data_IF_071163217518
#
_entry.id   IF_071163217518
#
_cell.length_a   1.000
_cell.length_b   1.000
_cell.length_c   1.000
_cell.angle_alpha   90.00
_cell.angle_beta   90.00
_cell.angle_gamma   90.00
#
_symmetry.space_group_name_H-M   'P 1'
#
loop_
_entity.id
_entity.type
_entity.pdbx_description
1 polymer ?
#
# COMPACT_ATOMS: atom_id res chain seq x y z
N UNK A 1 50.59 -51.32 33.81
CA UNK A 1 50.81 -52.73 33.23
C UNK A 1 49.95 -52.46 32.40
N UNK A 2 50.18 -52.70 30.99
CA UNK A 2 49.74 -53.46 29.71
C UNK A 2 49.07 -54.80 29.82
N UNK A 3 47.60 -54.92 29.45
CA UNK A 3 47.80 -55.76 28.17
C UNK A 3 46.26 -55.51 27.46
N UNK A 4 45.91 -55.75 26.19
CA UNK A 4 45.48 -55.61 25.04
C UNK A 4 44.42 -57.23 24.94
N UNK A 5 43.27 -57.23 24.29
CA UNK A 5 42.50 -58.17 23.38
C UNK A 5 41.46 -58.92 24.38
N UNK A 6 40.27 -58.50 23.89
CA UNK A 6 39.54 -58.73 22.07
C UNK A 6 38.30 -58.40 21.94
N UNK A 7 36.96 -58.15 20.84
CA UNK A 7 36.13 -58.80 20.47
C UNK A 7 35.01 -58.41 21.44
N UNK A 8 34.08 -57.68 20.70
CA UNK A 8 33.72 -57.98 19.24
C UNK A 8 32.23 -56.52 19.50
N UNK A 9 32.74 -55.82 18.55
CA UNK A 9 31.44 -55.38 16.99
C UNK A 9 30.20 -55.47 16.96
N UNK A 10 29.12 -54.54 16.94
CA UNK A 10 29.19 -53.48 15.64
C UNK A 10 28.47 -52.78 16.34
N UNK A 11 27.66 -51.48 15.55
CA UNK A 11 28.36 -50.53 14.35
C UNK A 11 27.76 -49.10 13.79
N UNK A 12 28.61 -48.36 13.37
CA UNK A 12 27.81 -47.83 12.57
C UNK A 12 28.73 -46.45 12.47
N UNK A 13 29.38 -46.21 10.86
CA UNK A 13 30.37 -46.16 10.52
C UNK A 13 30.15 -44.22 9.59
N UNK A 14 31.22 -43.73 10.65
CA UNK A 14 30.93 -42.30 9.73
C UNK A 14 32.22 -42.51 8.52
N UNK A 15 32.16 -41.84 7.87
CA UNK A 15 33.70 -41.28 6.94
C UNK A 15 32.84 -40.29 6.07
N UNK A 16 33.60 -38.92 5.38
CA UNK A 16 34.42 -38.43 5.86
C UNK A 16 34.95 -37.09 4.91
N UNK A 17 35.01 -35.89 5.78
CA UNK A 17 35.68 -34.44 5.06
C UNK A 17 36.69 -34.68 4.55
N UNK A 18 36.94 -34.06 3.32
CA UNK A 18 37.92 -34.14 2.15
C UNK A 18 38.02 -32.63 2.38
N UNK A 19 39.35 -32.36 2.85
CA UNK A 19 39.66 -30.90 3.20
C UNK A 19 41.22 -30.84 1.79
N UNK A 20 41.00 -29.95 0.10
CA UNK A 20 42.29 -29.72 -0.28
C UNK A 20 42.29 -28.46 -0.12
N UNK A 21 43.81 -28.07 0.70
CA UNK A 21 44.42 -26.13 0.27
C UNK A 21 45.76 -27.17 -0.73
N UNK A 22 46.04 -25.83 -1.11
CA UNK A 22 47.40 -25.60 -2.16
C UNK A 22 47.03 -25.49 -3.31
N UNK A 23 47.83 -23.86 -3.77
CA UNK A 23 48.64 -23.71 -3.63
C UNK A 23 48.67 -21.47 -3.81
N UNK A 24 49.19 -20.83 -3.08
CA UNK A 24 48.77 -19.63 -3.82
C UNK A 24 50.31 -19.12 -4.57
N UNK A 25 49.99 -18.42 -5.81
CA UNK A 25 50.80 -17.60 -6.43
C UNK A 25 50.60 -16.08 -6.70
N UNK A 26 52.06 -15.90 -6.07
CA UNK A 26 51.57 -14.34 -5.93
C UNK A 26 52.14 -13.45 -7.96
N UNK A 27 50.97 -13.21 -8.02
CA UNK A 27 51.28 -12.52 -9.14
C UNK A 27 50.35 -11.52 -9.37
N UNK A 28 51.34 -10.09 -9.13
CA UNK A 28 51.28 -8.39 -8.79
C UNK A 28 51.21 -8.13 -10.60
N UNK A 29 50.08 -8.07 -11.02
CA UNK A 29 49.80 -6.62 -12.09
C UNK A 29 48.67 -6.45 -11.76
N UNK A 30 48.60 -4.96 -11.57
CA UNK A 30 47.31 -3.92 -11.81
C UNK A 30 46.28 -4.16 -10.88
N UNK A 31 45.57 -2.64 -10.14
CA UNK A 31 45.08 -2.58 -9.74
C UNK A 31 44.04 -1.99 -11.07
N UNK A 32 42.68 -2.88 -10.83
CA UNK A 32 41.56 -2.56 -11.31
C UNK A 32 40.69 -3.49 -10.57
N UNK A 33 39.99 -2.96 -9.57
CA UNK A 33 38.56 -3.19 -8.84
C UNK A 33 37.42 -2.43 -9.49
N UNK A 34 37.44 -3.35 -10.69
CA UNK A 34 35.67 -3.31 -11.00
C UNK A 34 34.78 -2.59 -9.76
N UNK A 35 34.73 -2.43 -9.18
CA UNK A 35 33.58 -1.58 -8.07
C UNK A 35 32.59 -2.71 -8.65
N UNK A 36 31.97 -3.81 -8.66
CA UNK A 36 30.53 -4.49 -8.61
C UNK A 36 30.00 -3.31 -8.01
N UNK A 37 29.01 -2.44 -8.21
CA UNK A 37 28.53 -1.37 -7.88
C UNK A 37 27.58 -2.71 -7.52
N UNK A 38 26.90 -3.03 -6.11
CA UNK A 38 25.65 -3.84 -5.69
C UNK A 38 24.73 -3.38 -6.67
N UNK A 39 24.29 -3.95 -7.48
CA UNK A 39 22.52 -3.37 -8.24
C UNK A 39 21.45 -3.19 -7.03
N UNK A 40 21.08 -2.92 -6.52
CA UNK A 40 19.84 -3.01 -5.72
C UNK A 40 18.78 -4.07 -6.05
N UNK A 41 18.98 -5.30 -5.82
CA UNK A 41 18.10 -6.29 -6.40
C UNK A 41 16.58 -5.40 -6.17
N UNK A 42 16.11 -5.30 -7.12
CA UNK A 42 14.52 -4.95 -7.38
C UNK A 42 13.58 -5.67 -6.27
N UNK A 43 12.54 -4.62 -5.22
CA UNK A 43 11.98 -5.28 -4.38
C UNK A 43 10.80 -6.17 -5.15
N UNK A 44 10.87 -7.25 -4.22
CA UNK A 44 9.55 -7.84 -4.78
C UNK A 44 8.37 -7.85 -4.63
N UNK A 45 7.98 -7.81 -5.59
CA UNK A 45 6.54 -7.45 -5.80
C UNK A 45 5.28 -8.17 -5.15
N UNK A 46 4.52 -8.10 -4.87
CA UNK A 46 3.28 -9.27 -4.21
C UNK A 46 1.93 -8.37 -4.17
N UNK A 47 0.88 -8.94 -4.68
CA UNK A 47 -0.50 -8.46 -4.57
C UNK A 47 -1.26 -9.76 -3.73
N UNK A 48 -1.71 -9.05 -2.50
CA UNK A 48 -3.00 -9.55 -2.10
C UNK A 48 -4.43 -8.69 -1.71
N UNK A 49 -5.01 -9.58 -3.04
CA UNK A 49 -6.07 -9.06 -3.39
C UNK A 49 -7.16 -10.05 -3.90
N UNK A 50 -8.42 -9.89 -3.37
CA UNK A 50 -9.32 -11.17 -3.88
C UNK A 50 -10.39 -10.87 -4.61
N UNK A 51 -11.95 -11.55 -4.99
CA UNK A 51 -12.95 -10.58 -5.51
C UNK A 51 -13.33 -9.53 -4.64
N UNK A 52 -13.54 -10.04 -3.70
CA UNK A 52 -14.02 -9.17 -2.58
C UNK A 52 -13.28 -8.74 -1.10
N UNK A 53 -13.63 -7.96 -0.36
CA UNK A 53 -13.02 -7.60 0.82
C UNK A 53 -12.50 -8.60 1.93
N UNK A 54 -13.55 -9.85 1.63
CA UNK A 54 -13.59 -11.24 2.67
C UNK A 54 -12.21 -11.71 1.65
N UNK A 55 -12.05 -12.14 0.44
CA UNK A 55 -11.01 -12.75 -0.59
C UNK A 55 -9.53 -11.90 0.11
N UNK A 56 -9.88 -11.13 0.23
CA UNK A 56 -8.54 -9.92 0.45
C UNK A 56 -7.96 -10.47 1.76
N UNK A 57 -9.06 -9.96 2.78
CA UNK A 57 -8.46 -10.76 4.39
C UNK A 57 -7.91 -12.25 3.91
N UNK A 58 -8.74 -13.11 3.62
CA UNK A 58 -8.08 -14.52 3.43
C UNK A 58 -6.74 -14.91 2.90
N UNK A 59 -6.78 -13.65 1.62
CA UNK A 59 -4.94 -13.85 1.13
C UNK A 59 -4.30 -13.16 1.99
N UNK A 60 -4.49 -11.89 2.63
CA UNK A 60 -3.93 -11.60 3.88
C UNK A 60 -3.33 -12.53 4.84
N UNK A 61 -4.37 -13.16 4.96
CA UNK A 61 -4.36 -14.38 6.41
C UNK A 61 -3.68 -15.57 5.90
N UNK A 62 -3.56 -15.95 4.68
CA UNK A 62 -3.07 -17.03 3.85
C UNK A 62 -1.05 -16.75 3.85
N UNK A 63 -1.31 -15.61 3.61
CA UNK A 63 0.17 -14.69 2.89
C UNK A 63 0.95 -14.79 4.43
N UNK A 64 1.03 -14.39 5.56
CA UNK A 64 1.13 -14.63 7.12
C UNK A 64 0.87 -15.59 8.24
N UNK A 65 -0.10 -16.20 8.14
CA UNK A 65 -0.45 -17.34 8.87
C UNK A 65 -0.11 -19.22 7.97
N UNK A 66 0.22 -20.05 8.28
CA UNK A 66 0.33 -20.95 8.00
C UNK A 66 -1.00 -21.62 9.00
N UNK A 67 -0.99 -21.65 10.18
CA UNK A 67 -1.44 -21.54 11.32
C UNK A 67 -1.78 -20.33 12.80
N UNK A 68 -3.19 -20.61 13.02
CA UNK A 68 -3.00 -19.65 13.89
C UNK A 68 -4.16 -20.27 15.14
N UNK A 69 -3.76 -19.69 16.37
CA UNK A 69 -4.45 -20.01 17.58
C UNK A 69 -6.03 -19.12 17.55
N UNK A 70 -5.73 -18.25 17.01
CA UNK A 70 -6.63 -16.71 17.40
C UNK A 70 -6.83 -16.17 15.84
N UNK A 71 -8.06 -15.83 16.15
CA UNK A 71 -8.79 -14.88 14.75
C UNK A 71 -9.32 -13.79 15.51
N UNK A 72 -9.53 -12.80 14.91
CA UNK A 72 -9.95 -11.21 15.56
C UNK A 72 -11.33 -11.26 14.08
N UNK A 73 -12.54 -11.11 14.09
CA UNK A 73 -13.69 -11.45 13.40
C UNK A 73 -14.10 -9.89 13.87
N UNK A 74 -14.47 -9.26 12.13
CA UNK A 74 -15.48 -7.89 12.18
C UNK A 74 -15.73 -7.89 11.08
N UNK A 75 -17.34 -7.42 11.18
CA UNK A 75 -18.11 -6.76 10.09
C UNK A 75 -17.06 -6.68 8.92
N UNK A 76 -17.47 -7.10 7.78
CA UNK A 76 -17.24 -6.46 6.33
C UNK A 76 -18.25 -5.13 6.02
N UNK A 77 -18.87 -4.79 6.45
CA UNK A 77 -19.93 -3.38 6.05
C UNK A 77 -19.87 -2.36 7.01
N UNK A 78 -19.69 -2.96 8.23
CA UNK A 78 -19.33 -1.69 9.37
C UNK A 78 -17.75 -1.94 9.83
N UNK A 79 -16.99 -1.05 9.48
CA UNK A 79 -15.32 -1.28 9.80
C UNK A 79 -15.02 -0.22 10.92
N UNK A 80 -16.03 0.90 11.13
CA UNK A 80 -15.66 2.04 12.20
C UNK A 80 -14.93 1.14 13.84
N UNK A 81 -15.74 0.56 14.42
CA UNK A 81 -15.73 -0.15 15.49
C UNK A 81 -14.48 -0.83 16.00
N UNK A 82 -14.17 -1.33 13.96
CA UNK A 82 -12.82 -2.78 14.32
C UNK A 82 -11.80 -1.46 14.10
N UNK A 83 -11.66 -0.64 13.61
CA UNK A 83 -10.47 0.35 13.30
C UNK A 83 -9.03 0.35 13.95
N UNK A 84 -9.36 0.25 15.33
CA UNK A 84 -8.32 0.19 16.54
C UNK A 84 -8.50 -1.69 16.95
N UNK A 85 -8.50 -2.42 16.49
CA UNK A 85 -8.75 -3.87 16.81
C UNK A 85 -6.98 -4.37 16.27
N UNK A 86 -6.08 -3.33 15.09
CA UNK A 86 -5.03 -3.95 15.02
C UNK A 86 -4.00 -4.21 16.02
N UNK A 87 -4.11 -3.79 17.00
CA UNK A 87 -2.73 -3.71 18.14
C UNK A 87 -3.60 -5.00 18.81
N UNK A 88 -4.98 -5.54 18.99
CA UNK A 88 -5.40 -6.66 19.64
C UNK A 88 -4.75 -8.01 18.74
N UNK A 89 -5.36 -7.88 17.39
CA UNK A 89 -5.00 -9.00 16.52
C UNK A 89 -2.78 -8.78 16.87
N UNK A 90 -2.53 -8.34 16.87
CA UNK A 90 -1.03 -8.12 16.94
C UNK A 90 -0.17 -9.08 18.26
N UNK A 91 -1.07 -8.56 19.11
CA UNK A 91 -0.72 -8.89 21.01
C UNK A 91 -1.34 -10.38 20.71
N UNK A 92 -3.03 -10.72 20.37
CA UNK A 92 -2.98 -12.17 19.68
C UNK A 92 -2.34 -13.32 19.30
N UNK A 93 -1.51 -12.47 18.08
CA UNK A 93 -1.06 -13.24 17.05
C UNK A 93 -1.80 -13.62 16.31
N UNK A 94 -2.76 -12.79 15.83
CA UNK A 94 -4.08 -12.86 15.05
C UNK A 94 -4.16 -12.43 13.76
N UNK A 95 -4.75 -13.06 12.43
CA UNK A 95 -5.43 -12.45 11.54
C UNK A 95 -6.73 -11.96 11.50
N UNK A 96 -7.04 -10.76 10.62
CA UNK A 96 -8.28 -10.36 10.57
C UNK A 96 -9.01 -10.94 9.56
N UNK A 97 -10.31 -11.73 9.83
CA UNK A 97 -10.99 -12.50 9.28
C UNK A 97 -12.40 -11.42 9.49
N UNK A 98 -13.07 -11.22 7.94
CA UNK A 98 -14.51 -10.28 7.64
C UNK A 98 -15.73 -11.21 7.39
N UNK A 99 -16.90 -10.54 8.00
CA UNK A 99 -17.84 -11.60 7.75
C UNK A 99 -18.85 -11.03 7.54
N UNK A 100 -20.47 -11.20 7.36
CA UNK A 100 -21.44 -10.26 7.22
C UNK A 100 -22.15 -10.40 8.89
N UNK A 101 -23.08 -9.87 8.71
CA UNK A 101 -24.05 -9.58 10.03
C UNK A 101 -24.56 -10.47 10.65
N UNK A 102 -24.75 -11.08 10.21
CA UNK A 102 -26.06 -12.26 10.73
C UNK A 102 -25.43 -13.93 10.03
N UNK A 103 -24.46 -13.46 9.31
CA UNK A 103 -24.16 -15.16 9.04
C UNK A 103 -22.70 -15.12 8.99
N UNK A 104 -22.27 -16.25 9.24
CA UNK A 104 -20.60 -16.67 8.99
C UNK A 104 -20.11 -16.80 7.76
N UNK A 105 -19.80 -16.22 7.13
CA UNK A 105 -19.49 -16.53 5.91
C UNK A 105 -18.49 -17.40 5.53
N UNK A 106 -18.84 -18.08 5.02
CA UNK A 106 -18.87 -19.69 4.42
C UNK A 106 -16.79 -19.99 4.19
N UNK A 107 -15.94 -18.39 3.20
CA UNK A 107 -14.87 -18.52 2.84
C UNK A 107 -14.34 -18.27 4.29
N UNK A 108 -14.80 -17.56 5.01
CA UNK A 108 -14.16 -16.86 6.35
C UNK A 108 -13.92 -18.07 7.48
N UNK A 109 -15.21 -19.09 7.58
CA UNK A 109 -15.55 -20.43 7.74
C UNK A 109 -14.19 -21.37 7.91
N UNK A 110 -13.84 -21.51 6.53
CA UNK A 110 -13.01 -22.98 5.92
C UNK A 110 -11.57 -21.94 6.38
N UNK A 111 -11.42 -21.00 6.57
CA UNK A 111 -10.25 -20.13 6.49
C UNK A 111 -9.62 -20.45 8.35
N UNK A 112 -10.84 -19.76 8.91
CA UNK A 112 -10.70 -20.52 10.69
C UNK A 112 -10.41 -21.86 10.45
N UNK A 113 -11.05 -22.88 9.92
CA UNK A 113 -10.18 -24.45 9.73
C UNK A 113 -9.21 -24.63 9.41
N UNK A 114 -8.73 -23.77 8.32
CA UNK A 114 -7.54 -24.06 7.38
C UNK A 114 -6.41 -23.63 8.69
N UNK A 115 -6.09 -22.43 9.45
CA UNK A 115 -5.55 -21.95 10.20
C UNK A 115 -5.90 -23.05 11.86
N UNK A 116 -6.94 -23.45 12.15
CA UNK A 116 -7.00 -24.44 13.08
C UNK A 116 -6.97 -23.76 14.48
N UNK A 117 -7.80 -22.90 13.78
CA UNK A 117 -8.04 -21.65 15.65
C UNK A 117 -8.77 -22.30 16.67
N UNK A 118 -8.74 -21.61 17.35
CA UNK A 118 -9.16 -22.27 19.17
C UNK A 118 -10.11 -21.04 19.46
N UNK A 119 -9.64 -19.80 19.27
CA UNK A 119 -10.69 -18.75 20.04
C UNK A 119 -10.63 -17.54 18.90
N UNK A 120 -11.63 -16.90 19.02
CA UNK A 120 -12.26 -15.74 18.08
C UNK A 120 -12.40 -14.96 18.94
N UNK A 121 -11.61 -13.27 18.81
CA UNK A 121 -12.40 -11.98 19.13
C UNK A 121 -13.29 -11.44 18.21
N UNK A 122 -14.28 -11.26 18.88
CA UNK A 122 -15.83 -10.92 17.90
C UNK A 122 -15.43 -9.39 18.13
N UNK A 123 -15.46 -8.09 17.14
CA UNK A 123 -15.42 -6.64 17.47
C UNK A 123 -16.66 -6.16 17.18
N UNK A 124 -17.24 -5.66 17.86
CA UNK A 124 -18.69 -4.93 17.80
C UNK A 124 -19.40 -5.57 18.62
N UNK A 125 -20.88 -4.47 19.20
CA UNK A 125 -21.52 -5.20 19.37
C UNK A 125 -22.40 -6.38 18.75
N UNK A 126 -24.04 -6.78 19.30
CA UNK A 126 -24.71 -7.51 18.66
C UNK A 126 -25.65 -6.63 17.22
N UNK A 127 -25.07 -5.60 17.30
CA UNK A 127 -25.81 -5.33 15.89
C UNK A 127 -24.96 -4.59 14.95
N UNK A 128 -23.43 -5.04 15.12
CA UNK A 128 -22.39 -5.15 14.27
C UNK A 128 -22.52 -7.05 13.51
N UNK A 129 -21.80 -7.15 14.88
CA UNK A 129 -22.42 -9.01 14.14
C UNK A 129 -22.70 -9.66 15.20
N UNK A 130 -24.28 -10.18 14.95
CA UNK A 130 -25.45 -10.90 15.64
C UNK A 130 -24.72 -11.89 16.45
N UNK A 131 -25.83 -12.61 17.40
CA UNK A 131 -25.57 -13.56 18.17
C UNK A 131 -25.25 -14.66 17.17
N UNK A 132 -26.33 -15.20 15.91
CA UNK A 132 -25.73 -16.18 15.39
C UNK A 132 -24.51 -16.58 14.79
N UNK A 133 -23.53 -15.45 14.27
CA UNK A 133 -22.11 -15.82 13.99
C UNK A 133 -21.36 -16.17 15.34
N UNK A 134 -21.61 -15.90 16.48
CA UNK A 134 -21.30 -16.63 17.52
C UNK A 134 -21.54 -18.05 18.24
N UNK A 135 -23.19 -18.40 17.28
CA UNK A 135 -23.64 -19.21 18.13
C UNK A 135 -22.85 -20.65 16.48
N UNK A 136 -22.66 -20.14 15.37
CA UNK A 136 -21.92 -20.66 14.21
C UNK A 136 -20.58 -21.10 14.91
N UNK A 137 -19.56 -20.21 15.07
CA UNK A 137 -18.68 -20.59 15.43
C UNK A 137 -18.37 -20.96 17.01
N UNK A 138 -19.31 -21.23 17.60
CA UNK A 138 -18.98 -22.25 19.05
C UNK A 138 -19.66 -23.45 18.77
N UNK A 139 -20.38 -23.69 17.76
CA UNK A 139 -20.77 -25.07 16.97
C UNK A 139 -19.64 -25.80 16.51
N UNK A 140 -18.14 -25.44 16.32
CA UNK A 140 -17.10 -25.20 15.70
C UNK A 140 -16.58 -25.36 16.59
N UNK A 141 -16.80 -25.64 17.92
CA UNK A 141 -15.81 -25.87 19.38
C UNK A 141 -14.97 -24.86 19.45
N UNK A 142 -14.94 -22.88 18.71
CA UNK A 142 -14.65 -22.26 19.30
C UNK A 142 -14.89 -21.41 20.51
N UNK A 143 -13.94 -21.06 21.15
CA UNK A 143 -13.90 -20.16 22.61
C UNK A 143 -14.39 -18.97 21.76
N UNK A 144 -15.34 -18.22 21.70
CA UNK A 144 -15.92 -16.48 21.22
C UNK A 144 -16.20 -16.19 22.18
N UNK A 145 -14.83 -14.75 22.10
CA UNK A 145 -15.09 -13.86 22.76
C UNK A 145 -15.43 -12.43 22.26
N UNK A 146 -16.61 -12.09 22.16
CA UNK A 146 -17.07 -10.68 22.18
C UNK A 146 -16.45 -9.82 23.06
N UNK A 147 -16.00 -8.55 22.19
CA UNK A 147 -15.51 -7.32 22.71
C UNK A 147 -16.17 -6.16 21.94
N UNK A 148 -17.54 -5.38 22.93
CA UNK A 148 -18.21 -4.35 21.92
C UNK A 148 -18.96 -3.62 23.36
N UNK A 149 -19.36 -2.52 22.94
CA UNK A 149 -19.39 -1.30 23.19
C UNK A 149 -20.88 -1.04 23.07
N UNK A 150 -21.49 0.06 24.19
CA UNK A 150 -22.78 1.01 23.83
C UNK A 150 -22.33 1.64 22.65
N UNK A 151 -21.07 2.23 22.09
CA UNK A 151 -20.69 2.84 21.24
C UNK A 151 -19.01 2.76 20.56
N UNK A 152 -18.53 2.87 19.26
CA UNK A 152 -16.98 3.05 19.24
C UNK A 152 -16.31 3.27 19.87
N UNK A 153 -16.44 4.18 21.13
CA UNK A 153 -15.31 4.79 21.83
C UNK A 153 -15.57 3.71 23.62
N UNK A 154 -16.67 3.49 23.65
CA UNK A 154 -16.55 2.49 24.56
C UNK A 154 -16.11 0.96 24.50
N UNK A 155 -16.18 0.63 22.53
CA UNK A 155 -15.80 -0.68 22.41
C UNK A 155 -14.22 -0.36 22.02
N UNK A 156 -13.19 1.16 21.50
CA UNK A 156 -11.95 1.02 21.72
C UNK A 156 -11.36 1.20 22.94
N UNK A 157 -12.11 1.25 24.18
CA UNK A 157 -11.82 1.24 25.43
C UNK A 157 -11.61 -0.24 26.00
N UNK A 158 -12.52 -0.89 25.86
CA UNK A 158 -12.44 -2.68 25.81
C UNK A 158 -11.79 -3.23 25.10
N UNK A 159 -11.88 -2.63 23.64
CA UNK A 159 -10.04 -3.19 23.10
C UNK A 159 -8.81 -2.96 23.87
N UNK A 160 -8.58 -1.76 24.33
CA UNK A 160 -7.39 -1.41 24.84
C UNK A 160 -6.94 -2.11 26.41
N UNK A 161 -8.44 -2.59 26.85
CA UNK A 161 -8.39 -3.18 28.27
C UNK A 161 -8.34 -4.87 27.92
N UNK A 162 -8.01 -5.26 26.72
CA UNK A 162 -7.52 -6.59 26.31
C UNK A 162 -6.25 -6.05 26.14
N UNK A 163 -5.73 -5.53 26.26
CA UNK A 163 -3.79 -5.73 25.68
C UNK A 163 -2.90 -5.85 26.85
N UNK A 164 -1.75 -6.64 26.91
CA UNK A 164 -0.83 -6.34 27.86
C UNK A 164 -0.10 -6.07 27.31
N UNK A 165 1.01 -5.49 28.52
CA UNK A 165 2.21 -4.78 27.79
C UNK A 165 2.34 -3.66 27.16
N UNK A 166 1.01 -2.64 27.23
CA UNK A 166 1.24 -1.64 26.88
C UNK A 166 1.63 -0.27 27.82
N UNK A 167 2.64 0.52 26.00
CA UNK A 167 3.89 1.55 26.86
C UNK A 167 3.09 2.98 26.37
N UNK A 168 2.01 2.72 25.55
CA UNK A 168 1.85 4.02 24.81
C UNK A 168 0.31 3.85 24.53
N UNK A 169 -0.60 5.36 23.95
CA UNK A 169 -1.88 5.20 23.77
C UNK A 169 -1.49 5.91 22.55
N UNK A 170 -2.56 5.75 21.34
CA UNK A 170 -3.07 6.71 20.13
C UNK A 170 -4.37 7.29 20.29
N UNK A 171 -4.48 8.27 20.22
CA UNK A 171 -5.85 9.45 20.69
C UNK A 171 -6.53 9.83 19.06
N UNK A 172 -7.69 8.94 18.80
CA UNK A 172 -7.78 9.29 16.90
C UNK A 172 -9.39 9.58 17.08
N UNK A 173 -9.87 10.27 16.26
CA UNK A 173 -11.42 10.54 15.66
C UNK A 173 -12.23 9.22 15.46
N UNK A 174 -12.37 9.14 16.37
CA UNK A 174 -13.72 7.46 15.58
C UNK A 174 -14.68 7.62 14.82
N UNK A 175 -15.31 8.68 14.36
CA UNK A 175 -16.08 9.14 13.54
C UNK A 175 -15.71 9.73 12.31
N UNK A 176 -14.94 10.61 12.32
CA UNK A 176 -15.12 11.29 10.99
C UNK A 176 -12.94 11.28 11.06
N UNK A 177 -12.48 10.95 9.46
CA UNK A 177 -11.45 10.82 9.47
C UNK A 177 -10.59 9.73 9.89
N UNK A 178 -11.81 8.48 9.61
CA UNK A 178 -11.51 6.92 10.22
C UNK A 178 -9.81 6.70 9.55
N UNK A 179 -9.93 7.55 8.22
CA UNK A 179 -7.98 6.81 7.74
C UNK A 179 -6.90 7.23 9.31
N UNK A 180 -7.10 8.20 10.00
CA UNK A 180 -6.65 8.79 10.77
C UNK A 180 -5.80 7.13 11.87
N UNK A 181 -6.98 6.65 12.26
CA UNK A 181 -7.23 5.32 12.77
C UNK A 181 -6.33 4.45 12.44
N UNK A 182 -6.35 3.72 10.98
CA UNK A 182 -5.75 3.07 10.12
C UNK A 182 -4.70 3.50 10.07
N UNK A 183 -3.85 4.83 9.95
CA UNK A 183 -2.14 5.09 9.81
C UNK A 183 -1.62 4.24 10.65
N UNK A 184 -2.09 4.62 12.09
CA UNK A 184 -1.38 4.15 13.79
C UNK A 184 -1.51 2.92 13.59
N UNK A 185 -2.33 1.84 12.83
CA UNK A 185 -2.58 0.45 13.09
C UNK A 185 -1.69 -0.65 13.09
N UNK A 186 -0.49 -0.15 12.03
CA UNK A 186 0.72 -0.90 11.86
C UNK A 186 1.57 -0.56 13.09
N UNK A 187 2.03 1.08 12.74
CA UNK A 187 3.10 1.13 13.34
C UNK A 187 2.81 0.71 15.77
N UNK A 188 1.71 1.37 15.68
CA UNK A 188 0.90 0.14 17.17
C UNK A 188 1.24 -0.61 17.47
N UNK A 189 1.89 -1.83 16.55
CA UNK A 189 2.32 -2.73 16.79
C UNK A 189 1.21 -3.34 18.24
N UNK A 190 1.61 -4.03 18.95
CA UNK A 190 0.76 -4.95 20.46
C UNK A 190 1.03 -3.55 21.39
N UNK A 191 1.78 -2.69 21.69
CA UNK A 191 2.67 -2.30 22.80
C UNK A 191 1.60 -0.68 22.94
N UNK A 192 0.63 -0.56 21.62
CA UNK A 192 -0.11 1.06 21.34
C UNK A 192 -1.62 0.97 21.36
N UNK A 193 -1.89 1.08 22.32
CA UNK A 193 -3.62 0.87 22.23
C UNK A 193 -4.09 2.02 21.82
N UNK A 194 -4.81 2.01 20.79
CA UNK A 194 -5.66 2.84 19.99
C UNK A 194 -7.17 3.36 20.44
N UNK A 195 -7.44 4.35 20.77
CA UNK A 195 -8.61 4.98 21.67
C UNK A 195 -8.93 5.85 20.30
N UNK A 196 -10.59 5.81 20.55
CA UNK A 196 -11.45 7.12 20.19
C UNK A 196 -12.01 7.97 20.68
N UNK A 197 -11.95 9.14 20.56
CA UNK A 197 -12.44 10.47 20.90
C UNK A 197 -13.32 10.82 19.39
N UNK A 198 -14.14 11.58 19.96
CA UNK A 198 -14.96 13.03 18.74
C UNK A 198 -13.86 14.24 18.75
N UNK A 199 -14.57 14.81 18.03
CA UNK A 199 -13.77 16.04 17.54
C UNK A 199 -13.58 17.08 18.80
N UNK A 200 -14.61 17.83 19.75
CA UNK A 200 -14.37 18.58 20.25
C UNK A 200 -14.90 17.77 21.75
N UNK A 201 -15.00 16.35 22.45
CA UNK A 201 -15.36 15.56 23.43
C UNK A 201 -14.34 14.23 23.49
N UNK A 202 -13.74 14.23 24.67
CA UNK A 202 -12.99 12.96 25.21
C UNK A 202 -13.77 12.50 26.25
N UNK A 203 -14.39 11.33 26.16
CA UNK A 203 -15.14 10.51 27.16
C UNK A 203 -13.98 10.65 28.40
N UNK A 204 -14.50 10.79 29.60
CA UNK A 204 -13.28 10.40 31.11
C UNK A 204 -12.70 9.26 30.66
N UNK A 205 -13.99 8.40 30.59
CA UNK A 205 -12.73 6.80 30.75
C UNK A 205 -11.93 6.37 29.90
N UNK A 206 -11.61 7.44 28.56
CA UNK A 206 -10.62 7.51 27.75
C UNK A 206 -9.62 8.92 28.07
N UNK A 207 -9.80 9.29 28.72
CA UNK A 207 -8.87 10.29 29.28
C UNK A 207 -8.34 9.98 30.69
N UNK A 208 -8.89 9.23 31.42
CA UNK A 208 -8.07 8.77 32.44
C UNK A 208 -7.26 7.77 32.25
N UNK A 209 -7.97 6.86 31.08
CA UNK A 209 -6.78 5.73 30.60
C UNK A 209 -5.96 6.07 30.18
N UNK A 210 -5.67 6.99 28.70
CA UNK A 210 -4.75 7.56 28.51
C UNK A 210 -4.01 8.62 29.57
N UNK A 211 -4.27 8.87 30.57
CA UNK A 211 -3.66 9.51 31.24
C UNK A 211 -2.35 8.42 31.70
N UNK A 212 -2.88 7.06 32.22
CA UNK A 212 -2.05 6.54 32.59
C UNK A 212 -0.55 6.05 32.07
N UNK A 213 -0.29 7.10 30.84
CA UNK A 213 0.59 6.04 30.04
C UNK A 213 1.41 7.74 30.02
N UNK A 214 2.67 7.54 29.71
CA UNK A 214 3.40 8.65 29.70
C UNK A 214 3.19 9.04 28.48
N UNK A 215 3.46 8.23 27.25
CA UNK A 215 3.26 8.91 26.00
C UNK A 215 2.06 8.94 25.16
N UNK A 216 1.43 9.70 25.01
CA UNK A 216 0.27 9.98 24.46
C UNK A 216 0.29 10.34 22.71
N UNK A 217 0.13 9.49 21.26
CA UNK A 217 0.13 9.66 20.30
C UNK A 217 -1.07 10.42 19.65
N UNK A 218 -1.77 11.64 18.83
CA UNK A 218 -1.93 12.50 18.17
C UNK A 218 -2.58 12.05 17.27
N UNK A 219 -3.34 11.58 16.29
CA UNK A 219 -3.48 11.30 14.93
C UNK A 219 -4.64 11.40 14.19
N UNK A 220 -4.74 12.72 13.26
CA UNK A 220 -5.32 14.01 13.09
C UNK A 220 -5.40 15.68 13.07
N UNK A 221 -5.83 15.87 12.32
CA UNK A 221 -5.63 17.62 12.51
C UNK A 221 -6.89 18.40 13.15
N UNK A 222 -6.82 19.63 13.20
CA UNK A 222 -7.91 20.26 14.22
C UNK A 222 -9.27 20.21 13.75
N UNK A 223 -9.24 19.74 12.83
CA UNK A 223 -10.92 19.24 12.36
C UNK A 223 -11.43 18.10 12.69
N UNK A 224 -10.42 17.15 13.00
CA UNK A 224 -10.74 15.85 13.65
C UNK A 224 -10.69 15.95 15.32
N UNK A 225 -9.83 16.27 15.77
CA UNK A 225 -9.20 16.08 17.19
C UNK A 225 -8.84 17.68 17.60
N UNK A 226 -9.46 18.38 18.85
CA UNK A 226 -9.39 19.93 18.71
C UNK A 226 -8.48 20.06 19.41
N UNK A 227 -7.61 21.13 19.81
CA UNK A 227 -7.19 21.40 20.60
C UNK A 227 -7.34 21.16 22.03
N UNK A 228 -8.40 21.72 22.32
CA UNK A 228 -8.99 20.95 23.73
C UNK A 228 -8.77 20.06 24.02
N UNK A 229 -9.15 18.82 23.30
CA UNK A 229 -8.47 17.53 23.38
C UNK A 229 -7.49 16.51 23.88
N UNK A 230 -6.48 17.39 23.39
CA UNK A 230 -4.42 17.73 23.10
C UNK A 230 -4.28 18.31 24.20
N UNK A 231 -4.85 19.13 24.85
CA UNK A 231 -4.38 19.88 26.10
C UNK A 231 -4.99 19.02 27.16
N UNK A 232 -6.06 18.05 27.41
CA UNK A 232 -6.20 16.79 28.20
C UNK A 232 -5.22 15.75 27.84
N UNK A 233 -4.31 15.72 27.51
CA UNK A 233 -3.23 14.50 26.99
C UNK A 233 -1.50 14.49 27.65
N UNK A 234 -1.58 13.62 28.19
CA UNK A 234 -0.11 13.94 28.70
C UNK A 234 1.11 13.41 27.58
N UNK A 235 1.96 14.31 27.67
CA UNK A 235 3.34 14.46 26.18
C UNK A 235 2.80 14.00 25.07
N UNK A 236 2.17 14.72 24.48
CA UNK A 236 1.38 14.47 23.25
C UNK A 236 2.35 14.64 22.29
N UNK A 237 2.50 13.66 21.00
CA UNK A 237 3.11 13.53 19.84
C UNK A 237 2.17 13.92 18.55
N UNK A 238 2.40 14.80 18.10
CA UNK A 238 0.56 15.25 17.38
C UNK A 238 1.22 14.98 15.66
N UNK A 239 0.30 13.99 14.75
CA UNK A 239 0.42 13.88 13.45
C UNK A 239 -0.87 14.65 12.88
N UNK A 240 -0.55 15.74 11.90
CA UNK A 240 -1.44 16.01 11.54
C UNK A 240 -0.97 16.44 10.16
N UNK A 241 -1.84 15.97 8.67
CA UNK A 241 -1.52 16.17 7.49
C UNK A 241 -2.50 16.99 7.05
N UNK A 242 -2.54 17.96 5.71
CA UNK A 242 -3.04 18.58 4.85
C UNK A 242 -4.21 17.90 4.82
N UNK A 243 -4.47 16.25 4.37
CA UNK A 243 -5.20 15.21 4.09
C UNK A 243 -4.81 13.74 4.72
N UNK A 244 -5.64 13.02 4.65
CA UNK A 244 -5.33 11.31 5.21
C UNK A 244 -4.43 11.09 4.75
N UNK A 245 -3.61 11.39 3.38
CA UNK A 245 -2.31 11.01 2.48
C UNK A 245 -1.41 11.42 3.30
N UNK A 246 -1.58 12.71 3.70
CA UNK A 246 -0.43 13.39 4.08
C UNK A 246 -0.22 12.90 5.73
N UNK A 247 -1.29 12.86 6.65
CA UNK A 247 -1.55 12.57 8.11
C UNK A 247 -0.63 11.05 8.00
N UNK A 248 -0.86 10.36 7.10
CA UNK A 248 0.01 8.87 6.86
C UNK A 248 1.37 8.83 6.52
N UNK A 249 1.68 9.48 5.98
CA UNK A 249 3.06 9.82 5.68
C UNK A 249 3.91 10.44 6.89
N UNK A 250 3.51 11.33 7.40
CA UNK A 250 3.75 11.88 8.89
C UNK A 250 3.90 10.54 10.03
N UNK A 251 2.95 9.95 9.94
CA UNK A 251 2.76 8.71 10.68
C UNK A 251 4.16 7.52 10.27
N UNK A 252 4.18 7.48 9.44
CA UNK A 252 5.03 6.83 8.62
C UNK A 252 6.55 6.80 8.81
N UNK A 253 6.63 8.56 8.26
CA UNK A 253 8.52 9.10 8.59
C UNK A 253 8.44 8.83 10.37
N UNK A 254 7.47 9.03 10.95
CA UNK A 254 8.22 9.28 12.78
C UNK A 254 8.25 7.70 12.90
N UNK A 255 7.57 6.55 12.34
CA UNK A 255 7.75 5.01 13.21
C UNK A 255 9.21 4.24 12.33
N UNK A 256 8.69 4.85 11.00
CA UNK A 256 9.94 3.50 10.22
C UNK A 256 10.72 4.85 9.79
N UNK A 257 12.31 4.31 10.72
CA UNK A 257 13.48 5.82 10.37
C UNK A 257 14.33 4.81 10.19
N UNK A 258 14.40 3.31 9.88
CA UNK A 258 15.67 2.14 9.54
C UNK A 258 15.53 2.94 7.67
N UNK A 259 16.93 2.64 7.33
CA UNK A 259 16.98 3.18 6.00
C UNK A 259 16.40 1.73 5.54
N UNK A 260 16.38 0.10 5.45
CA UNK A 260 16.46 -0.62 4.91
C UNK A 260 14.98 -1.33 6.08
N UNK A 261 13.49 -1.27 5.09
CA UNK A 261 12.37 -2.09 5.77
C UNK A 261 12.40 -3.29 4.50
N UNK A 262 11.46 -3.97 5.59
CA UNK A 262 11.04 -5.74 5.20
C UNK A 262 9.81 -5.24 3.66
N UNK A 263 8.78 -4.72 3.95
CA UNK A 263 7.66 -4.51 3.09
C UNK A 263 7.29 -3.03 3.15
N UNK A 264 6.42 -2.81 2.35
CA UNK A 264 5.70 -1.74 1.96
C UNK A 264 4.23 -1.93 1.69
N UNK A 265 3.07 -2.03 2.62
CA UNK A 265 1.54 -2.55 2.19
C UNK A 265 0.83 -1.02 1.53
N UNK A 266 0.11 -1.36 0.16
CA UNK A 266 -0.35 0.05 -0.51
C UNK A 266 -1.75 -0.69 -0.62
N UNK A 267 -2.87 -0.19 0.36
CA UNK A 267 -3.56 0.26 0.55
C UNK A 267 -4.78 1.15 0.31
N UNK A 268 -6.00 1.28 -0.27
CA UNK A 268 -6.82 2.31 -0.71
C UNK A 268 -7.29 3.45 0.56
N UNK A 269 -7.01 4.83 0.56
CA UNK A 269 -6.61 5.48 1.23
C UNK A 269 -8.48 5.48 2.05
N UNK A 270 -9.54 5.30 0.99
CA UNK A 270 -11.05 5.56 1.78
C UNK A 270 -11.73 7.10 1.43
N UNK A 271 -11.06 7.69 0.40
CA UNK A 271 -11.14 9.04 -0.01
C UNK A 271 -13.14 8.61 -0.27
N UNK A 272 -13.10 8.08 -1.30
CA UNK A 272 -13.95 7.81 -2.24
C UNK A 272 -14.88 6.96 -1.03
N UNK A 273 -14.68 5.89 -0.97
CA UNK A 273 -15.66 5.11 0.10
C UNK A 273 -14.36 5.12 1.17
N UNK A 274 -15.28 5.10 2.51
CA UNK A 274 -14.73 4.74 3.51
C UNK A 274 -14.52 3.54 4.11
N UNK A 275 -15.55 2.46 3.40
CA UNK A 275 -15.90 1.08 3.63
C UNK A 275 -14.59 0.64 3.13
N UNK A 276 -13.42 1.47 1.78
CA UNK A 276 -12.19 0.61 1.34
C UNK A 276 -11.01 0.86 2.75
N UNK A 277 -11.07 1.34 3.52
CA UNK A 277 -10.33 1.40 4.56
C UNK A 277 -9.64 -0.26 5.20
N UNK A 278 -10.78 -1.40 4.78
CA UNK A 278 -11.16 -2.40 5.61
C UNK A 278 -9.90 -3.32 4.81
N UNK A 279 -9.32 -3.16 3.75
CA UNK A 279 -7.78 -3.51 3.38
C UNK A 279 -6.30 -3.28 4.13
N UNK A 280 -6.63 -2.26 4.31
CA UNK A 280 -5.45 -1.37 5.23
C UNK A 280 -5.80 -1.70 6.39
N UNK A 281 -6.59 -2.11 7.15
CA UNK A 281 -6.93 -2.16 8.49
C UNK A 281 -7.22 -4.21 8.44
N UNK A 282 -7.08 -5.04 7.39
CA UNK A 282 -6.74 -6.41 8.00
C UNK A 282 -5.58 -6.35 7.35
N UNK A 283 -4.65 -5.85 6.27
CA UNK A 283 -3.68 -5.94 6.73
C UNK A 283 -2.01 -5.26 7.96
N UNK A 284 -2.91 -4.14 8.24
CA UNK A 284 -2.51 -4.10 9.92
C UNK A 284 -1.59 -4.72 10.35
N UNK A 285 -1.91 -5.95 10.86
CA UNK A 285 -1.44 -7.01 11.83
C UNK A 285 -0.24 -7.32 11.42
N UNK A 286 -0.11 -7.65 9.95
CA UNK A 286 0.64 -8.37 8.98
C UNK A 286 1.90 -7.00 8.89
N UNK A 287 1.43 -5.59 8.91
CA UNK A 287 2.37 -4.56 8.74
C UNK A 287 3.14 -4.47 9.89
N UNK A 288 2.39 -4.74 10.83
CA UNK A 288 2.81 -4.56 12.67
C UNK A 288 4.11 -5.92 12.62
N UNK A 289 3.78 -7.11 12.49
CA UNK A 289 4.46 -8.00 12.65
C UNK A 289 5.53 -8.32 11.69
N UNK A 290 5.91 -7.55 10.44
CA UNK A 290 7.08 -7.59 9.36
C UNK A 290 7.36 -5.86 9.55
N UNK A 291 7.38 -5.17 10.90
CA UNK A 291 8.19 -3.91 11.00
C UNK A 291 7.57 -3.42 9.82
N UNK A 292 6.36 -2.87 9.02
CA UNK A 292 6.45 -2.66 7.75
C UNK A 292 5.18 -1.62 7.42
N UNK A 293 5.34 -0.61 7.40
CA UNK A 293 4.16 0.52 7.06
C UNK A 293 3.00 -0.16 6.00
N UNK A 294 1.98 0.71 6.42
CA UNK A 294 0.78 0.53 5.27
C UNK A 294 0.28 1.89 4.97
N UNK A 295 1.02 1.74 4.12
CA UNK A 295 0.80 3.46 2.82
C UNK A 295 -1.19 3.64 2.31
N UNK A 296 -0.92 4.61 2.83
CA UNK A 296 -2.83 4.62 2.14
C UNK A 296 -2.87 5.43 0.97
N UNK A 297 -3.26 4.72 0.05
CA UNK A 297 -2.98 5.19 -1.42
C UNK A 297 -4.46 5.94 -1.91
N UNK A 298 -3.98 7.39 -1.98
CA UNK A 298 -5.15 7.74 -2.96
C UNK A 298 -4.90 7.83 -4.73
N UNK A 299 -5.42 8.43 -5.77
CA UNK A 299 -5.33 8.52 -6.85
C UNK A 299 -3.67 8.69 -7.36
N UNK A 300 -3.05 9.09 -6.65
CA UNK A 300 -1.62 9.37 -6.81
C UNK A 300 -1.06 9.05 -5.33
N UNK A 301 0.55 9.06 -5.56
CA UNK A 301 1.30 9.67 -4.10
C UNK A 301 1.58 11.05 -3.88
N UNK A 302 1.11 11.30 -2.64
CA UNK A 302 1.67 12.73 -2.16
C UNK A 302 2.91 13.11 -2.35
N UNK A 303 2.88 14.46 -1.43
CA UNK A 303 4.63 14.97 -2.20
C UNK A 303 5.55 14.16 -0.74
N UNK A 304 4.85 14.01 0.53
CA UNK A 304 5.40 13.23 1.96
C UNK A 304 5.49 11.63 1.34
N UNK A 305 4.29 11.28 0.77
CA UNK A 305 4.96 9.79 0.60
C UNK A 305 5.85 9.55 -0.35
N UNK A 306 5.90 10.14 -1.74
CA UNK A 306 7.19 9.90 -2.62
C UNK A 306 8.48 10.67 -1.45
N UNK A 307 8.51 11.42 -0.98
CA UNK A 307 9.42 11.46 0.34
C UNK A 307 9.96 10.85 1.32
N UNK A 308 8.74 9.86 1.37
CA UNK A 308 8.96 8.55 2.61
C UNK A 308 9.66 7.31 1.72
N UNK A 309 9.16 7.15 0.24
CA UNK A 309 9.68 6.17 -0.91
C UNK A 309 10.94 6.17 -0.97
N UNK A 310 11.38 7.27 -1.49
CA UNK A 310 12.27 7.73 -2.46
C UNK A 310 14.01 7.48 -0.62
N UNK A 311 13.46 7.89 0.46
CA UNK A 311 14.38 7.60 1.89
C UNK A 311 14.68 6.09 2.24
N UNK A 312 13.86 4.88 1.61
CA UNK A 312 13.94 3.62 2.53
C UNK A 312 13.90 3.19 1.14
N UNK A 313 15.25 1.99 1.47
CA UNK A 313 14.88 0.75 0.84
C UNK A 313 13.67 -0.14 0.83
N UNK A 314 13.22 -0.85 0.28
CA UNK A 314 12.19 -1.85 0.46
C UNK A 314 12.72 -3.26 -0.06
N UNK A 315 12.77 -4.59 0.88
CA UNK A 315 12.69 -5.77 -0.01
C UNK A 315 11.51 -6.35 -0.48
N UNK A 316 10.63 -5.77 0.02
CA UNK A 316 8.74 -5.67 -1.02
C UNK A 316 8.32 -5.16 -1.21
N UNK A 317 7.22 -4.66 -2.03
CA UNK A 317 6.51 -4.09 -2.69
C UNK A 317 4.94 -5.00 -2.03
N UNK A 318 4.16 -4.40 -1.89
CA UNK A 318 2.52 -5.36 -1.69
C UNK A 318 1.47 -4.32 -1.80
N UNK A 319 0.79 -5.15 -3.04
CA UNK A 319 -0.65 -4.12 -3.10
C UNK A 319 -1.35 -4.78 -2.52
N UNK A 320 -2.39 -4.28 -1.49
CA UNK A 320 -3.46 -4.58 -0.57
C UNK A 320 -4.82 -4.61 -1.59
N UNK A 321 -5.77 -5.52 -2.04
CA UNK A 321 -6.67 -5.19 -2.45
C UNK A 321 -6.88 -4.84 -3.72
N UNK A 322 -7.98 -4.15 -4.51
CA UNK A 322 -8.08 -4.15 -5.66
C UNK A 322 -8.49 -2.52 -6.13
N UNK A 323 -9.12 -2.07 -7.02
CA UNK A 323 -10.04 -0.95 -7.46
C UNK A 323 -9.92 0.35 -6.96
N UNK A 324 -8.18 1.10 -7.04
CA UNK A 324 -7.92 2.20 -6.39
C UNK A 324 -6.54 2.48 -6.20
N UNK A 325 -5.79 1.58 -6.44
CA UNK A 325 -4.03 1.60 -5.36
C UNK A 325 -3.04 1.05 -6.60
N UNK A 326 -3.83 0.40 -7.76
CA UNK A 326 -2.60 -0.26 -8.54
C UNK A 326 -1.85 0.95 -8.96
N UNK A 327 -2.29 1.96 -9.52
CA UNK A 327 -1.65 3.22 -10.25
C UNK A 327 -0.44 3.77 -8.70
N UNK A 328 -0.65 3.64 -7.58
CA UNK A 328 0.12 4.09 -6.85
C UNK A 328 1.35 2.81 -6.18
N UNK A 329 0.56 1.66 -6.12
CA UNK A 329 1.14 0.68 -6.36
C UNK A 329 2.49 0.35 -7.65
N UNK A 330 2.53 0.86 -8.70
CA UNK A 330 3.32 0.77 -9.94
C UNK A 330 4.05 2.11 -10.02
N UNK A 331 3.59 3.10 -8.73
CA UNK A 331 4.53 4.92 -8.82
C UNK A 331 5.46 4.59 -8.13
N UNK A 332 5.05 3.77 -6.96
CA UNK A 332 5.91 3.20 -5.72
C UNK A 332 7.25 2.60 -6.29
N UNK A 333 6.89 1.35 -7.20
CA UNK A 333 7.67 0.56 -8.08
C UNK A 333 9.03 1.15 -8.81
N UNK A 334 8.09 2.00 -9.65
CA UNK A 334 9.23 2.47 -10.81
C UNK A 334 10.26 3.87 -9.67
N UNK A 335 9.81 4.44 -8.52
CA UNK A 335 10.46 5.01 -8.07
C UNK A 335 11.86 4.21 -7.22
N UNK A 336 11.14 3.47 -7.10
CA UNK A 336 12.61 2.24 -6.32
C UNK A 336 13.21 1.38 -7.17
N UNK A 337 12.93 1.73 -8.37
CA UNK A 337 14.05 1.18 -9.75
C UNK A 337 14.27 2.62 -10.30
N UNK A 338 14.10 3.34 -9.74
CA UNK A 338 15.46 4.58 -10.12
C UNK A 338 14.87 5.15 -11.45
N UNK A 339 13.72 4.51 -11.71
CA UNK A 339 12.98 4.76 -13.35
C UNK A 339 11.96 6.11 -12.94
N UNK A 340 12.43 6.92 -13.15
CA UNK A 340 11.40 8.65 -13.23
C UNK A 340 10.32 7.85 -13.39
N UNK A 341 8.95 7.82 -12.86
CA UNK A 341 7.84 7.73 -12.92
C UNK A 341 7.18 8.04 -14.10
N UNK A 342 6.71 7.93 -15.25
CA UNK A 342 6.11 8.58 -16.27
C UNK A 342 5.00 8.81 -15.62
N UNK A 343 4.88 10.15 -14.38
CA UNK A 343 3.93 10.80 -14.41
C UNK A 343 3.21 11.90 -15.46
N UNK A 344 2.26 11.63 -14.87
CA UNK A 344 1.20 12.90 -16.16
C UNK A 344 2.11 14.17 -16.17
N UNK A 345 3.04 13.78 -17.25
CA UNK A 345 3.80 14.98 -18.01
C UNK A 345 3.10 16.19 -18.04
N UNK A 346 3.17 17.43 -17.30
CA UNK A 346 2.45 18.76 -17.30
C UNK A 346 2.73 18.72 -18.78
N UNK A 347 1.57 19.56 -19.40
CA UNK A 347 1.69 20.27 -20.66
C UNK A 347 2.85 21.15 -20.83
N UNK A 348 3.48 22.05 -19.98
CA UNK A 348 4.76 22.52 -20.06
C UNK A 348 6.22 21.71 -20.61
N UNK A 349 6.14 20.65 -19.40
CA UNK A 349 7.06 19.44 -19.61
C UNK A 349 7.19 18.54 -20.43
N UNK A 350 6.17 18.35 -21.32
CA UNK A 350 5.96 17.83 -22.36
C UNK A 350 6.33 18.75 -23.81
N UNK A 351 6.29 19.67 -23.75
CA UNK A 351 6.91 20.83 -24.53
C UNK A 351 7.98 20.85 -24.05
N UNK A 352 9.14 20.88 -23.02
CA UNK A 352 9.95 20.84 -22.91
C UNK A 352 10.99 19.51 -23.68
N UNK A 353 10.35 18.76 -23.83
CA UNK A 353 11.08 17.32 -23.90
C UNK A 353 10.93 17.11 -25.87
N UNK A 354 9.78 17.97 -25.94
CA UNK A 354 9.60 17.84 -27.70
C UNK A 354 10.82 18.08 -28.68
N UNK A 355 12.06 18.84 -28.21
CA UNK A 355 12.94 19.46 -29.00
C UNK A 355 13.83 18.36 -28.78
N UNK A 356 13.84 17.45 -27.92
CA UNK A 356 15.34 15.68 -28.01
C UNK A 356 14.59 15.13 -28.94
N UNK A 357 12.94 14.88 -29.06
CA UNK A 357 12.25 14.06 -29.90
C UNK A 357 12.49 14.65 -31.19
N UNK A 358 13.21 15.44 -31.82
CA UNK A 358 13.15 16.05 -32.94
C UNK A 358 12.17 16.77 -33.22
N UNK A 359 11.39 17.10 -32.68
CA UNK A 359 10.18 18.35 -32.91
C UNK A 359 11.05 19.81 -32.60
N UNK A 360 10.35 20.87 -33.86
CA UNK A 360 11.12 21.84 -33.96
C UNK A 360 9.91 23.28 -33.25
N UNK A 361 10.35 23.67 -32.40
CA UNK A 361 8.94 25.12 -32.61
C UNK A 361 8.64 25.95 -33.38
N UNK A 362 7.37 26.19 -33.56
CA UNK A 362 7.18 27.63 -34.87
C UNK A 362 6.00 27.96 -33.97
N UNK A 363 6.24 29.33 -33.74
CA UNK A 363 5.04 29.94 -33.31
C UNK A 363 5.26 30.63 -31.66
N UNK A 364 4.61 30.48 -31.04
CA UNK A 364 4.04 30.70 -30.08
C UNK A 364 3.72 29.44 -28.63
N UNK A 365 3.04 28.59 -29.88
CA UNK A 365 2.60 27.32 -28.54
C UNK A 365 2.79 25.96 -29.54
N UNK A 366 3.01 26.35 -30.85
CA UNK A 366 3.27 24.96 -31.65
C UNK A 366 4.45 24.32 -31.72
N UNK A 367 4.71 23.33 -32.18
CA UNK A 367 5.66 22.34 -32.44
C UNK A 367 5.60 21.76 -33.11
N UNK A 368 6.45 21.25 -34.64
CA UNK A 368 6.50 21.06 -35.78
C UNK A 368 7.43 19.92 -36.12
N UNK A 369 7.40 18.62 -36.69
CA UNK A 369 7.92 17.56 -36.96
C UNK A 369 8.32 17.60 -38.49
N UNK A 370 9.68 17.42 -38.74
CA UNK A 370 9.53 17.19 -40.33
C UNK A 370 10.64 15.76 -39.96
N UNK A 371 10.68 15.21 -41.63
CA UNK A 371 11.09 14.14 -41.74
C UNK A 371 11.27 13.97 -43.47
N UNK A 372 12.54 13.98 -43.69
CA UNK A 372 12.79 14.40 -44.93
C UNK A 372 12.05 15.56 -46.56
N UNK A 373 12.11 16.50 -45.48
CA UNK A 373 11.58 17.97 -45.89
C UNK A 373 10.10 17.94 -45.88
N UNK A 374 9.51 16.67 -45.64
CA UNK A 374 7.88 16.34 -45.22
C UNK A 374 7.15 16.72 -43.59
N UNK A 375 5.86 17.30 -43.97
CA UNK A 375 5.84 17.34 -42.32
C UNK A 375 5.00 16.65 -41.79
N UNK A 376 5.25 16.29 -40.84
CA UNK A 376 4.84 14.81 -40.54
C UNK A 376 3.78 15.49 -39.35
N UNK A 377 4.10 16.71 -38.47
CA UNK A 377 3.35 16.88 -37.87
C UNK A 377 3.03 18.04 -36.58
N UNK A 378 2.18 18.34 -36.22
CA UNK A 378 1.96 19.85 -35.59
C UNK A 378 1.21 19.16 -34.06
N UNK A 379 1.99 19.38 -33.17
CA UNK A 379 1.84 19.60 -31.49
C UNK A 379 1.10 20.64 -31.29
N UNK A 380 0.14 21.38 -30.55
CA UNK A 380 0.46 22.29 -29.34
C UNK A 380 -0.49 21.67 -28.13
N UNK A 381 0.29 22.16 -27.07
CA UNK A 381 0.17 21.89 -25.50
C UNK A 381 -0.28 22.94 -25.21
N UNK A 382 -1.31 22.91 -24.75
CA UNK A 382 -1.75 24.17 -24.07
C UNK A 382 -2.94 24.03 -22.94
N UNK A 383 -3.15 24.87 -21.87
CA UNK A 383 -4.04 24.81 -20.54
C UNK A 383 -4.11 23.10 -20.53
N UNK A 384 -5.13 22.14 -20.28
CA UNK A 384 -5.32 20.85 -20.31
C UNK A 384 -5.69 20.17 -21.54
N UNK A 385 -4.94 20.48 -22.30
CA UNK A 385 -5.51 19.39 -24.18
C UNK A 385 -3.67 19.74 -24.60
N UNK A 386 -3.33 18.25 -25.10
CA UNK A 386 -2.23 18.19 -25.80
C UNK A 386 -2.87 17.71 -27.18
N UNK A 387 -3.43 18.77 -28.61
CA UNK A 387 -3.52 18.17 -29.59
C UNK A 387 -2.40 17.85 -31.11
N UNK A 388 -2.66 17.10 -30.99
CA UNK A 388 -1.92 16.21 -32.81
C UNK A 388 -2.73 17.13 -33.72
N UNK A 389 -1.96 17.45 -34.90
CA UNK A 389 -2.29 17.31 -36.34
C UNK A 389 -1.01 16.48 -36.67
N UNK A 390 -1.44 15.59 -37.30
CA UNK A 390 -0.56 14.48 -37.98
C UNK A 390 -0.37 14.49 -39.68
N UNK A 391 0.34 15.13 -40.43
CA UNK A 391 0.10 15.41 -42.05
C UNK A 391 0.80 14.74 -42.78
N UNK A 392 1.07 13.22 -42.20
CA UNK A 392 1.65 12.44 -43.35
C UNK A 392 0.66 11.14 -43.81
N UNK A 393 1.30 10.39 -44.28
CA UNK A 393 0.42 8.99 -44.30
C UNK A 393 0.82 8.24 -43.24
N UNK A 394 -0.36 7.81 -42.35
CA UNK A 394 0.19 7.20 -41.29
C UNK A 394 0.81 5.92 -40.99
N UNK A 395 1.17 5.04 -42.41
CA UNK A 395 2.39 4.16 -42.01
C UNK A 395 3.66 4.77 -41.97
N UNK A 396 3.99 6.49 -42.65
CA UNK A 396 5.47 6.96 -42.48
C UNK A 396 5.48 7.79 -40.97
N UNK A 397 4.29 7.58 -40.15
CA UNK A 397 5.36 7.60 -38.59
C UNK A 397 5.64 6.73 -38.03
N UNK A 398 6.89 7.69 -37.30
CA UNK A 398 8.17 6.44 -36.33
C UNK A 398 7.77 6.72 -35.24
N UNK A 399 9.35 6.47 -34.49
CA UNK A 399 9.67 6.34 -33.38
C UNK A 399 9.32 7.59 -32.04
N UNK A 400 8.84 9.01 -32.84
CA UNK A 400 9.59 10.15 -32.67
C UNK A 400 7.76 10.48 -32.45
N UNK A 401 6.92 10.03 -32.91
CA UNK A 401 5.60 10.39 -32.65
C UNK A 401 5.23 9.17 -31.78
N UNK A 402 5.06 8.14 -31.51
CA UNK A 402 5.61 7.26 -30.62
C UNK A 402 5.52 7.52 -29.39
N UNK A 403 7.01 8.19 -29.38
CA UNK A 403 7.69 8.66 -28.25
C UNK A 403 6.66 10.04 -27.32
N UNK A 404 6.33 10.71 -28.35
CA UNK A 404 5.28 11.45 -27.92
C UNK A 404 3.83 10.68 -27.24
N UNK A 405 3.67 9.78 -27.84
CA UNK A 405 2.38 9.07 -27.07
C UNK A 405 2.66 8.35 -25.88
N UNK A 406 4.10 8.11 -25.91
CA UNK A 406 4.84 7.29 -24.48
C UNK A 406 4.19 8.16 -23.37
N UNK A 407 5.06 9.62 -23.50
CA UNK A 407 4.86 10.47 -22.78
C UNK A 407 3.74 11.07 -22.14
N UNK A 408 2.68 11.25 -23.11
CA UNK A 408 1.42 11.79 -22.57
C UNK A 408 0.17 10.14 -22.28
N UNK A 409 0.79 9.27 -22.30
CA UNK A 409 -0.12 8.07 -22.18
C UNK A 409 0.84 7.11 -21.99
N UNK A 410 1.24 6.88 -20.46
CA UNK A 410 3.02 6.07 -20.24
C UNK A 410 2.52 4.35 -20.11
N UNK A 411 1.22 3.56 -20.68
CA UNK A 411 0.55 2.64 -20.05
C UNK A 411 0.27 2.21 -21.82
N UNK A 412 -0.27 3.01 -22.27
CA UNK A 412 -1.44 3.14 -23.63
C UNK A 412 -0.94 3.96 -24.89
N UNK A 413 -0.08 4.70 -25.09
CA UNK A 413 0.98 5.33 -25.90
C UNK A 413 1.13 4.81 -26.90
N UNK A 414 2.06 3.39 -27.24
CA UNK A 414 1.75 2.52 -28.29
C UNK A 414 0.58 2.14 -28.54
N UNK A 415 -0.15 1.78 -27.80
CA UNK A 415 -1.60 1.14 -28.41
C UNK A 415 -2.09 2.64 -29.19
N UNK A 416 -2.20 3.60 -28.70
CA UNK A 416 -2.78 4.82 -29.53
C UNK A 416 -1.58 5.30 -30.59
N UNK A 417 -0.52 4.61 -30.60
CA UNK A 417 0.73 5.19 -31.90
C UNK A 417 -0.53 4.26 -32.67
N UNK A 418 -0.37 2.42 -32.79
CA UNK A 418 -1.05 1.52 -33.52
C UNK A 418 -2.47 1.75 -33.80
N UNK A 419 -3.31 2.49 -33.19
CA UNK A 419 -4.73 3.17 -33.75
C UNK A 419 -4.19 4.13 -34.67
N UNK A 420 -3.72 4.96 -34.59
CA UNK A 420 -3.35 6.35 -35.62
C UNK A 420 -2.55 6.05 -37.08
N UNK A 421 -1.81 4.91 -36.82
CA UNK A 421 -0.66 4.34 -38.27
C UNK A 421 -1.79 3.21 -38.79
N UNK A 422 -2.75 3.22 -38.43
CA UNK A 422 -3.69 1.78 -39.59
C UNK A 422 -4.62 2.73 -39.77
N UNK A 423 -5.48 1.92 -40.49
CA UNK A 423 -7.18 2.46 -40.79
C UNK A 423 -7.86 2.44 -39.32
N UNK A 424 -8.55 4.10 -39.11
CA UNK A 424 -9.24 3.95 -38.23
C UNK A 424 -9.96 4.57 -38.10
N UNK A 425 -11.37 4.45 -37.52
CA UNK A 425 -12.83 5.36 -37.45
C UNK A 425 -12.90 6.40 -36.48
N UNK A 426 -13.18 7.87 -36.51
CA UNK A 426 -13.35 8.26 -35.49
C UNK A 426 -14.13 7.81 -34.44
N UNK A 427 -12.87 8.11 -32.91
CA UNK A 427 -13.73 7.69 -32.06
C UNK A 427 -13.48 8.06 -30.45
N UNK A 428 -13.57 8.54 -29.26
CA UNK A 428 -13.47 8.64 -28.03
C UNK A 428 -12.91 7.15 -27.42
N UNK A 429 -11.25 7.80 -26.57
CA UNK A 429 -11.12 6.64 -26.08
C UNK A 429 -10.83 7.10 -24.71
N UNK A 430 -10.68 6.45 -23.59
CA UNK A 430 -10.36 6.56 -22.10
C UNK A 430 -8.93 5.86 -22.11
N UNK A 431 -8.10 6.32 -21.87
CA UNK A 431 -6.61 5.96 -21.64
C UNK A 431 -5.47 6.21 -20.62
N UNK A 432 -5.09 5.85 -20.17
CA UNK A 432 -4.51 6.39 -18.72
C UNK A 432 -5.43 6.86 -17.84
N UNK A 433 -6.66 6.74 -17.87
CA UNK A 433 -6.98 7.81 -17.13
C UNK A 433 -7.51 9.33 -17.71
N UNK A 434 -7.32 9.46 -18.96
CA UNK A 434 -7.42 10.63 -20.08
C UNK A 434 -8.18 10.51 -20.90
N UNK A 435 -9.43 11.60 -21.57
CA UNK A 435 -10.31 11.12 -22.43
C UNK A 435 -9.14 11.37 -24.20
N UNK A 436 -9.68 11.08 -25.02
CA UNK A 436 -8.36 10.72 -26.23
C UNK A 436 -9.56 10.77 -27.23
N UNK A 437 -9.87 11.91 -27.98
CA UNK A 437 -10.49 11.98 -28.87
C UNK A 437 -9.64 12.06 -30.55
N UNK A 438 -9.86 11.15 -31.22
CA UNK A 438 -9.17 10.76 -32.72
C UNK A 438 -10.26 10.78 -33.61
N UNK A 439 -9.82 12.02 -34.37
CA UNK A 439 -10.63 12.21 -36.01
C UNK A 439 -10.06 12.40 -36.81
N UNK A 440 -10.66 12.05 -37.94
CA UNK A 440 -10.15 11.72 -39.69
C UNK A 440 -9.97 13.79 -39.98
N UNK A 441 -9.53 14.34 -40.16
CA UNK A 441 -8.99 15.60 -40.86
C UNK A 441 -8.97 15.49 -42.39
N UNK A 442 -9.07 16.35 -43.47
CA UNK A 442 -8.86 16.44 -44.58
C UNK A 442 -7.02 16.51 -45.34
N UNK A 443 -6.62 16.35 -43.57
CA UNK A 443 -5.40 17.15 -44.65
C UNK A 443 -4.25 15.32 -43.45
N UNK A 444 -5.04 14.48 -42.80
CA UNK A 444 -4.58 13.97 -41.60
C UNK A 444 -5.16 13.16 -41.09
N UNK A 445 -4.15 12.76 -39.44
CA UNK A 445 -5.45 12.24 -38.31
C UNK A 445 -4.97 13.65 -36.78
N UNK A 446 -6.06 14.10 -36.60
CA UNK A 446 -6.23 15.19 -35.44
C UNK A 446 -6.72 13.92 -34.03
N UNK A 447 -5.69 14.11 -33.00
CA UNK A 447 -5.54 13.15 -31.86
C UNK A 447 -5.52 14.83 -30.58
N UNK A 448 -6.62 14.88 -29.82
CA UNK A 448 -6.94 15.21 -28.46
C UNK A 448 -6.37 14.53 -27.39
N UNK A 449 -5.51 14.82 -26.40
CA UNK A 449 -5.52 14.37 -25.28
C UNK A 449 -6.22 15.18 -23.93
N UNK A 450 -6.75 14.79 -23.48
CA UNK A 450 -7.22 15.90 -22.27
C UNK A 450 -6.66 15.49 -20.86
N UNK A 451 -6.31 15.89 -20.77
CA UNK A 451 -5.54 15.84 -18.97
C UNK A 451 -6.74 16.96 -18.14
N UNK A 452 -6.93 15.89 -17.13
CA UNK A 452 -7.47 16.11 -16.01
C UNK A 452 -7.27 17.33 -15.35
#
# INVERSE_FOLDING_TARGET
MFNINRGDMEGNKMKKIKQLGIVALAGSSALGATMMGSSAMAPQELVLAGEDRIDTSLKISSYKWQNAENAVLINSNTIADALCSAPLATAKNAPVLLTEKDNLNSKTKEEIKRLGVKNVYVIGSTNTISANVEKELNNLNINVKRIGGTDRIDTSLKIAKELENVDSVAVVNGYKGLADAVSIASPAKSNTAILFAEKDSLNKNIEDYAKTFNTTYVVGGESSISKNIVNKLNNVIKFAGTDRTDTNAKVMDYFYTDKALNNVFVAKNGMENEGDLIDALSVGPVGAKEDSPVLLAGKNLSTSQKNFIKKHEFSKVTQVGNGGNENVFREILNILKGEETPGTITNAEFRNKLPELGWTFEGETTYKYMQNDNRMGLVNAKDNVVGFGLFANSEEFDSSVMQCFKLLLPTKGEQLFNIVKGKFEDQTLEMDGKKVEIKNGSMGVYVDIYNK
#
